data_IF_438833114026
#
_entry.id   IF_438833114026
#
_cell.length_a   1.000
_cell.length_b   1.000
_cell.length_c   1.000
_cell.angle_alpha   90.00
_cell.angle_beta   90.00
_cell.angle_gamma   90.00
#
_symmetry.space_group_name_H-M   'P 1'
#
loop_
_entity.id
_entity.type
_entity.pdbx_description
1 polymer ?
#
# COMPACT_ATOMS: atom_id res chain seq x y z
N UNK A 1 -14.71 -16.47 -23.08
CA UNK A 1 -13.94 -16.48 -22.01
C UNK A 1 -12.97 -16.59 -21.42
N UNK A 2 -11.99 -15.68 -20.66
CA UNK A 2 -10.46 -16.25 -20.32
C UNK A 2 -10.48 -17.25 -18.94
N UNK A 3 -9.36 -18.20 -19.07
CA UNK A 3 -9.65 -19.23 -18.09
C UNK A 3 -9.00 -18.61 -16.68
N UNK A 4 -8.86 -19.04 -15.57
CA UNK A 4 -8.79 -18.52 -14.51
C UNK A 4 -7.06 -18.32 -14.52
N UNK A 5 -6.34 -19.05 -14.95
CA UNK A 5 -4.91 -19.14 -15.42
C UNK A 5 -4.77 -17.99 -16.12
N UNK A 6 -5.63 -17.20 -16.84
CA UNK A 6 -5.47 -16.28 -17.85
C UNK A 6 -5.68 -14.92 -17.03
N UNK A 7 -6.65 -14.94 -15.92
CA UNK A 7 -6.73 -14.12 -15.26
C UNK A 7 -5.92 -13.26 -14.02
N UNK A 8 -5.38 -14.89 -13.52
CA UNK A 8 -3.95 -14.77 -13.01
C UNK A 8 -2.69 -14.02 -13.47
N UNK A 9 -2.49 -14.54 -14.68
CA UNK A 9 -1.40 -14.11 -15.52
C UNK A 9 -1.83 -12.19 -15.52
N UNK A 10 -2.77 -12.29 -16.28
CA UNK A 10 -2.93 -10.74 -15.93
C UNK A 10 -2.47 -9.91 -15.12
N UNK A 11 -2.75 -10.28 -13.84
CA UNK A 11 -2.76 -10.00 -12.56
C UNK A 11 -0.85 -9.90 -12.63
N UNK A 12 -0.68 -10.64 -12.75
CA UNK A 12 1.43 -10.75 -12.31
C UNK A 12 2.01 -9.96 -12.98
N UNK A 13 1.34 -9.50 -14.78
CA UNK A 13 1.54 -8.78 -15.82
C UNK A 13 1.53 -7.29 -14.90
N UNK A 14 0.61 -7.10 -14.67
CA UNK A 14 -0.05 -6.11 -14.07
C UNK A 14 0.97 -5.10 -12.85
N UNK A 15 1.35 -6.36 -12.17
CA UNK A 15 2.35 -5.70 -10.93
C UNK A 15 3.62 -6.33 -11.02
N UNK A 16 3.79 -6.83 -11.71
CA UNK A 16 5.71 -6.71 -12.40
C UNK A 16 5.64 -5.24 -13.14
N UNK A 17 4.63 -4.48 -14.29
CA UNK A 17 4.84 -3.48 -14.76
C UNK A 17 4.92 -2.69 -13.55
N UNK A 18 4.38 -2.25 -12.63
CA UNK A 18 4.18 -1.16 -11.52
C UNK A 18 5.45 -1.88 -10.93
N UNK A 19 6.06 -2.27 -10.49
CA UNK A 19 6.75 -2.78 -9.40
C UNK A 19 8.16 -2.62 -10.07
N UNK A 20 8.83 -2.80 -11.58
CA UNK A 20 9.82 -2.52 -11.82
C UNK A 20 9.52 -0.69 -12.34
N UNK A 21 8.31 -0.12 -12.35
CA UNK A 21 8.80 1.43 -12.43
C UNK A 21 8.84 1.71 -11.36
N UNK A 22 8.52 1.21 -10.11
CA UNK A 22 8.91 1.65 -8.77
C UNK A 22 10.37 1.47 -8.61
N UNK A 23 10.67 0.38 -8.77
CA UNK A 23 12.39 0.02 -8.80
C UNK A 23 13.19 0.77 -9.28
N UNK A 24 12.96 1.27 -10.87
CA UNK A 24 14.02 1.72 -11.53
C UNK A 24 13.70 3.39 -11.12
N UNK A 25 13.08 3.71 -10.81
CA UNK A 25 12.71 5.33 -10.28
C UNK A 25 13.40 5.28 -9.14
N UNK A 26 13.65 4.39 -8.22
CA UNK A 26 14.34 4.29 -6.71
C UNK A 26 16.08 4.00 -7.09
N UNK A 27 15.84 3.51 -8.61
CA UNK A 27 17.48 3.64 -8.48
C UNK A 27 18.10 4.49 -9.58
N UNK A 28 17.33 4.88 -9.95
CA UNK A 28 17.63 6.32 -11.12
C UNK A 28 17.61 7.87 -10.06
N UNK A 29 16.20 8.10 -9.42
CA UNK A 29 15.98 9.01 -8.55
C UNK A 29 15.75 9.60 -7.45
N UNK A 30 16.04 8.35 -6.74
CA UNK A 30 15.18 7.86 -4.79
C UNK A 30 16.07 6.78 -4.51
N UNK A 31 17.76 7.10 -4.15
CA UNK A 31 18.57 6.02 -4.34
C UNK A 31 18.48 5.43 -2.29
N UNK A 32 18.23 6.79 -2.10
CA UNK A 32 18.16 6.77 -0.56
C UNK A 32 16.74 5.63 0.08
N UNK A 33 16.12 5.29 -1.20
CA UNK A 33 15.06 4.58 -0.74
C UNK A 33 14.94 3.30 -1.44
N UNK A 34 15.90 3.18 -2.09
CA UNK A 34 16.27 1.32 -2.70
C UNK A 34 16.00 0.49 -2.05
N UNK A 35 16.36 0.15 -0.26
CA UNK A 35 16.49 -0.15 0.85
C UNK A 35 15.38 -1.16 1.16
N UNK A 36 14.13 -0.09 0.93
CA UNK A 36 12.77 -0.79 1.31
C UNK A 36 12.44 -1.51 -0.07
N UNK A 37 13.30 -1.36 -0.95
CA UNK A 37 12.88 -2.68 -2.07
C UNK A 37 13.38 -4.09 -1.53
N UNK A 38 14.42 -4.16 -0.98
CA UNK A 38 15.27 -5.62 -0.81
C UNK A 38 14.69 -6.05 0.52
N UNK A 39 14.50 -7.33 0.53
CA UNK A 39 13.87 -8.44 1.59
C UNK A 39 15.03 -8.22 2.69
N UNK A 40 14.95 -7.59 4.12
CA UNK A 40 15.21 -7.62 5.30
C UNK A 40 16.11 -8.68 5.37
N UNK A 41 15.86 -9.84 5.24
CA UNK A 41 16.46 -11.26 5.73
C UNK A 41 16.70 -11.90 4.21
N UNK A 42 18.31 -12.01 4.10
CA UNK A 42 18.72 -12.75 3.03
C UNK A 42 18.71 -12.40 1.16
N UNK A 43 18.54 -11.12 1.29
CA UNK A 43 18.57 -10.33 0.25
C UNK A 43 19.67 -10.66 -0.43
N UNK A 44 20.29 -10.56 -1.55
CA UNK A 44 21.32 -11.13 -2.23
C UNK A 44 21.48 -10.47 -4.17
N UNK A 45 22.02 -9.40 -3.96
CA UNK A 45 22.26 -8.42 -5.34
C UNK A 45 23.23 -9.14 -5.71
N UNK A 46 24.02 -9.82 -7.52
CA UNK A 46 24.55 -10.12 -7.75
C UNK A 46 25.04 -9.01 -8.83
N UNK A 47 26.20 -7.88 -9.34
CA UNK A 47 26.33 -7.25 -10.17
C UNK A 47 27.68 -7.29 -11.09
N UNK A 48 27.58 -7.86 -11.92
CA UNK A 48 28.51 -8.63 -13.09
C UNK A 48 29.17 -9.44 -13.05
N UNK A 49 28.76 -10.45 -11.70
CA UNK A 49 29.42 -11.18 -11.13
C UNK A 49 29.70 -11.67 -9.71
N UNK A 50 29.32 -10.24 -9.46
CA UNK A 50 29.61 -10.14 -7.63
C UNK A 50 28.70 -10.04 -7.05
N UNK A 51 28.90 -11.09 -6.13
CA UNK A 51 27.46 -10.81 -4.88
C UNK A 51 27.68 -9.54 -3.45
N UNK A 52 26.62 -9.25 -3.32
CA UNK A 52 26.61 -8.06 -2.54
C UNK A 52 25.48 -8.77 -1.37
N UNK A 53 25.71 -9.34 -0.50
CA UNK A 53 24.47 -9.79 0.37
C UNK A 53 24.21 -9.10 1.60
N UNK A 54 22.90 -8.64 2.33
CA UNK A 54 22.32 -8.08 3.12
C UNK A 54 22.31 -6.89 2.62
N UNK A 55 20.72 -6.26 2.87
CA UNK A 55 19.91 -5.11 2.86
C UNK A 55 20.79 -4.15 2.61
N UNK A 56 21.67 -3.49 4.20
CA UNK A 56 22.27 -2.53 4.24
C UNK A 56 23.74 -2.80 3.22
N UNK A 57 23.66 -3.70 3.14
CA UNK A 57 25.31 -3.71 2.20
C UNK A 57 25.51 -3.47 0.64
N UNK A 58 24.01 -3.65 0.28
CA UNK A 58 22.98 -3.64 -0.89
C UNK A 58 22.91 -2.00 -1.06
N UNK A 59 22.43 -1.31 0.14
CA UNK A 59 21.98 -0.10 0.32
C UNK A 59 23.49 0.65 -0.18
N UNK A 60 24.56 0.40 0.54
CA UNK A 60 25.73 0.66 0.40
C UNK A 60 26.09 0.74 -0.98
N UNK A 61 26.18 -0.50 -1.64
CA UNK A 61 26.92 -0.47 -2.72
C UNK A 61 25.82 -0.07 -3.55
N UNK A 62 24.80 0.04 -3.64
CA UNK A 62 23.75 1.15 -4.70
C UNK A 62 24.19 2.38 -4.99
N UNK A 63 24.36 3.04 -3.77
CA UNK A 63 24.49 4.24 -3.22
C UNK A 63 26.10 4.86 -3.76
N UNK A 64 26.72 4.20 -4.05
CA UNK A 64 28.54 4.17 -4.23
C UNK A 64 28.60 4.28 -5.93
N UNK A 65 27.18 3.51 -6.46
CA UNK A 65 27.60 4.24 -7.94
C UNK A 65 27.29 5.52 -8.62
N UNK A 66 27.82 5.27 -9.81
CA UNK A 66 27.47 6.64 -10.59
C UNK A 66 26.04 7.02 -10.49
N UNK A 67 25.53 8.09 -11.10
CA UNK A 67 24.41 8.33 -11.41
C UNK A 67 23.88 7.52 -12.72
N UNK A 68 22.74 6.88 -12.38
CA UNK A 68 22.08 5.87 -13.43
C UNK A 68 20.90 6.91 -14.25
N UNK A 69 20.75 6.35 -15.65
CA UNK A 69 19.54 6.31 -16.15
C UNK A 69 18.76 5.27 -17.10
N UNK A 70 17.83 3.99 -16.47
CA UNK A 70 17.66 3.49 -17.04
C UNK A 70 16.27 3.22 -18.17
N UNK A 71 16.56 2.91 -19.07
CA UNK A 71 15.69 2.78 -20.46
C UNK A 71 15.42 1.41 -20.78
N UNK A 72 13.83 0.94 -20.15
CA UNK A 72 13.81 -0.57 -20.35
C UNK A 72 13.13 -0.92 -21.83
N UNK A 73 13.39 -1.82 -22.18
CA UNK A 73 13.06 -2.53 -23.79
C UNK A 73 11.74 -3.66 -23.42
N UNK A 74 12.11 -4.74 -22.43
CA UNK A 74 11.17 -5.50 -22.22
C UNK A 74 11.44 -5.69 -20.69
N UNK A 75 10.24 -6.58 -19.84
CA UNK A 75 9.55 -7.11 -18.83
C UNK A 75 9.17 -8.16 -18.74
N UNK A 76 9.70 -9.35 -18.52
CA UNK A 76 9.21 -10.73 -17.95
C UNK A 76 8.56 -11.22 -16.73
N UNK A 77 7.47 -11.86 -16.66
CA UNK A 77 7.34 -12.22 -15.43
C UNK A 77 7.05 -13.46 -15.42
N UNK A 78 7.31 -14.34 -14.13
CA UNK A 78 7.12 -15.79 -14.51
C UNK A 78 6.79 -15.97 -12.73
N UNK A 79 5.79 -17.02 -12.72
CA UNK A 79 5.22 -17.41 -11.21
C UNK A 79 6.89 -18.89 -10.65
N UNK A 80 6.87 -18.99 -9.82
CA UNK A 80 7.41 -20.09 -9.03
C UNK A 80 7.39 -20.65 -8.69
N UNK A 81 6.80 -21.93 -8.89
CA UNK A 81 6.14 -22.63 -8.45
C UNK A 81 6.91 -23.28 -7.50
N UNK A 82 7.04 -23.20 -6.18
CA UNK A 82 7.86 -24.13 -5.19
C UNK A 82 7.72 -25.41 -5.26
N UNK A 83 6.71 -25.60 -5.17
CA UNK A 83 6.39 -27.07 -5.29
C UNK A 83 5.69 -27.30 -3.92
N UNK A 84 5.74 -26.70 -3.06
CA UNK A 84 5.85 -26.89 -1.25
C UNK A 84 4.14 -26.05 -0.68
N UNK A 85 3.53 -27.31 -0.12
CA UNK A 85 2.15 -26.77 0.46
C UNK A 85 2.61 -25.85 0.99
N UNK A 86 1.34 -24.19 0.91
CA UNK A 86 2.02 -23.04 1.77
C UNK A 86 2.52 -22.30 1.25
N UNK A 87 3.60 -22.39 -0.07
CA UNK A 87 4.45 -21.65 -0.52
C UNK A 87 4.34 -20.62 -1.00
N UNK A 88 4.79 -19.28 -0.72
CA UNK A 88 4.45 -17.71 -1.16
C UNK A 88 4.45 -17.97 -3.08
N UNK A 89 3.41 -17.14 -2.93
CA UNK A 89 3.27 -16.61 -4.76
C UNK A 89 4.59 -16.25 -5.22
N UNK A 90 6.33 -16.58 -5.46
CA UNK A 90 6.69 -16.40 -5.88
C UNK A 90 7.25 -15.58 -7.12
N UNK A 91 7.31 -14.67 -7.51
CA UNK A 91 7.80 -13.96 -8.84
C UNK A 91 9.11 -14.13 -9.17
N UNK A 92 9.64 -14.23 -10.30
CA UNK A 92 10.66 -14.15 -11.22
C UNK A 92 10.51 -12.72 -11.83
N UNK A 93 10.94 -11.41 -11.70
CA UNK A 93 10.85 -10.78 -12.92
C UNK A 93 12.49 -10.49 -13.42
N UNK A 94 11.90 -10.52 -15.14
CA UNK A 94 13.14 -10.08 -15.70
C UNK A 94 13.11 -8.95 -16.68
N UNK A 95 13.77 -8.48 -16.34
CA UNK A 95 14.17 -7.03 -17.41
C UNK A 95 14.97 -6.96 -18.25
N UNK A 96 15.53 -5.99 -19.22
CA UNK A 96 16.56 -5.72 -20.13
C UNK A 96 15.91 -4.59 -20.90
N UNK A 97 17.81 -3.85 -20.82
CA UNK A 97 17.12 -2.26 -21.87
C UNK A 97 18.33 -1.79 -21.97
N UNK A 98 18.52 -0.65 -21.83
CA UNK A 98 19.93 -0.12 -21.64
C UNK A 98 19.87 0.88 -20.17
N UNK A 99 21.42 1.29 -19.73
CA UNK A 99 21.12 2.12 -18.80
C UNK A 99 22.39 2.88 -19.26
N UNK A 100 22.55 4.32 -18.61
CA UNK A 100 23.65 5.17 -18.43
C UNK A 100 24.12 5.20 -17.42
N UNK A 101 25.21 4.92 -17.05
CA UNK A 101 25.82 4.55 -15.82
C UNK A 101 27.15 5.26 -16.01
N UNK A 102 27.29 6.66 -15.27
CA UNK A 102 28.85 7.45 -15.18
C UNK A 102 28.87 8.10 -16.50
N UNK A 103 28.07 8.02 -17.64
CA UNK A 103 27.65 8.86 -18.79
C UNK A 103 28.05 7.72 -20.02
N UNK A 104 28.48 6.65 -20.05
CA UNK A 104 28.36 5.67 -20.52
C UNK A 104 27.34 4.83 -20.96
N UNK A 105 26.96 4.60 -21.83
CA UNK A 105 25.54 3.78 -22.30
C UNK A 105 26.03 1.93 -22.37
N UNK A 106 25.62 0.92 -21.65
CA UNK A 106 25.78 0.01 -21.04
C UNK A 106 24.28 -0.98 -21.57
N UNK A 107 24.13 -1.88 -22.27
CA UNK A 107 22.93 -2.82 -22.06
C UNK A 107 23.04 -3.62 -20.85
N UNK A 108 21.98 -3.56 -20.53
CA UNK A 108 21.76 -4.73 -19.48
C UNK A 108 20.55 -5.65 -19.21
N UNK A 109 20.74 -6.89 -18.52
CA UNK A 109 19.73 -7.81 -18.12
C UNK A 109 19.51 -7.91 -16.88
N UNK A 110 18.85 -7.60 -15.84
CA UNK A 110 18.21 -7.43 -14.69
C UNK A 110 17.75 -8.58 -14.09
N UNK A 111 17.65 -9.60 -13.23
CA UNK A 111 17.04 -10.52 -12.78
C UNK A 111 16.77 -10.09 -11.27
N UNK A 112 15.62 -10.30 -11.07
CA UNK A 112 14.99 -9.66 -9.87
C UNK A 112 14.48 -11.19 -8.79
N UNK A 113 15.41 -11.89 -8.55
CA UNK A 113 14.87 -13.48 -7.74
C UNK A 113 15.28 -12.74 -6.02
N UNK A 114 13.99 -13.63 -5.23
CA UNK A 114 12.97 -13.25 -4.82
C UNK A 114 12.86 -12.23 -4.58
N UNK A 115 12.95 -11.11 -5.08
CA UNK A 115 11.99 -9.14 -4.24
C UNK A 115 10.88 -9.90 -4.08
N UNK A 116 10.46 -10.56 -2.84
CA UNK A 116 9.01 -10.40 -2.47
C UNK A 116 7.81 -9.45 -2.34
N UNK A 117 7.45 -9.54 -3.80
CA UNK A 117 6.78 -8.36 -3.99
C UNK A 117 5.61 -8.84 -2.89
N UNK A 118 5.71 -10.45 -2.62
CA UNK A 118 4.37 -10.55 -1.35
C UNK A 118 4.63 -10.15 -0.11
N UNK A 119 5.82 -9.30 0.16
CA UNK A 119 5.92 -9.10 1.47
C UNK A 119 4.82 -7.68 1.27
N UNK A 120 5.45 -6.78 0.48
CA UNK A 120 4.71 -5.36 0.71
C UNK A 120 3.19 -5.65 -0.14
N UNK A 121 2.79 -6.46 -0.29
CA UNK A 121 1.10 -6.75 -1.01
C UNK A 121 0.61 -7.48 -0.31
N UNK A 122 1.15 -8.25 0.93
CA UNK A 122 0.58 -8.70 2.26
C UNK A 122 0.01 -7.80 3.01
N UNK A 123 1.50 -6.82 3.34
CA UNK A 123 1.32 -6.44 3.96
C UNK A 123 0.63 -4.76 3.89
N UNK A 124 0.08 -4.06 2.40
CA UNK A 124 -0.39 -3.89 1.74
C UNK A 124 -2.24 -3.80 1.97
N UNK A 125 -2.20 -4.70 1.84
CA UNK A 125 -3.58 -5.81 1.77
C UNK A 125 -4.13 -6.16 3.22
N UNK A 126 -3.41 -6.05 4.07
CA UNK A 126 -2.97 -6.31 5.72
C UNK A 126 -3.93 -4.61 6.21
N UNK A 127 -2.56 -3.69 5.47
CA UNK A 127 -3.17 -2.49 6.19
C UNK A 127 -3.97 -1.92 5.38
N UNK A 128 -4.97 -2.15 4.03
CA UNK A 128 -5.73 -1.67 3.50
C UNK A 128 -7.01 -2.05 4.25
N UNK A 129 -7.10 -3.49 4.54
CA UNK A 129 -8.28 -4.28 5.32
C UNK A 129 -8.33 -3.69 6.57
N UNK A 130 -7.10 -3.48 7.52
CA UNK A 130 -7.48 -2.95 8.47
C UNK A 130 -7.84 -1.38 8.07
N UNK A 131 -7.45 -0.49 7.51
CA UNK A 131 -7.63 0.71 7.11
C UNK A 131 -9.25 1.05 7.33
N UNK A 132 -9.90 -0.19 6.36
CA UNK A 132 -11.25 -0.52 5.98
C UNK A 132 -12.26 -0.55 7.09
N UNK A 133 -11.84 -1.64 8.57
CA UNK A 133 -12.22 -1.66 9.42
C UNK A 133 -12.46 -0.79 10.00
N UNK A 134 -11.25 0.29 10.69
CA UNK A 134 -11.33 1.53 11.16
C UNK A 134 -11.99 2.16 10.70
N UNK A 135 -12.15 2.78 9.52
CA UNK A 135 -12.82 3.69 8.52
C UNK A 135 -14.70 3.14 8.86
N UNK A 136 -15.00 2.18 8.91
CA UNK A 136 -16.71 1.58 9.23
C UNK A 136 -16.89 2.10 10.51
N UNK A 137 -16.00 1.23 11.49
CA UNK A 137 -16.51 1.94 13.07
C UNK A 137 -16.04 3.09 13.11
N UNK A 138 -15.39 4.39 12.80
CA UNK A 138 -15.67 5.53 12.90
C UNK A 138 -16.71 5.93 12.48
N UNK A 139 -17.33 5.56 10.97
CA UNK A 139 -18.51 6.01 10.93
C UNK A 139 -19.64 5.48 11.29
N UNK A 140 -19.94 4.58 11.56
CA UNK A 140 -20.48 3.92 13.00
C UNK A 140 -20.76 4.83 14.43
N UNK A 141 -19.52 5.06 15.29
CA UNK A 141 -19.64 6.06 16.29
C UNK A 141 -20.28 7.31 15.85
N UNK A 142 -19.97 7.98 15.00
CA UNK A 142 -20.35 9.17 14.41
C UNK A 142 -22.00 9.05 13.82
N UNK A 143 -22.96 7.69 13.60
CA UNK A 143 -24.25 7.91 13.50
C UNK A 143 -24.64 7.75 14.67
N UNK A 144 -24.06 7.26 15.18
CA UNK A 144 -24.34 7.09 16.95
C UNK A 144 -24.23 8.38 17.44
N UNK A 145 -23.40 8.98 17.63
CA UNK A 145 -23.19 10.70 18.55
C UNK A 145 -24.24 11.39 17.27
N UNK A 146 -24.83 11.25 16.20
CA UNK A 146 -25.55 12.22 15.13
C UNK A 146 -27.04 12.02 16.12
N UNK A 147 -27.53 10.34 16.65
CA UNK A 147 -28.62 10.26 16.84
C UNK A 147 -28.82 10.56 18.31
N UNK A 148 -27.94 10.21 18.65
CA UNK A 148 -27.61 11.07 20.25
C UNK A 148 -27.99 12.29 20.67
N UNK A 149 -27.33 13.50 20.03
CA UNK A 149 -27.60 14.49 19.98
C UNK A 149 -28.89 14.85 19.34
N UNK A 150 -29.35 14.21 18.45
CA UNK A 150 -30.55 14.54 17.79
C UNK A 150 -32.02 13.90 19.15
N UNK A 151 -31.62 13.14 19.56
CA UNK A 151 -32.40 12.79 20.80
C UNK A 151 -32.22 13.49 21.93
N UNK A 152 -31.33 14.12 21.91
CA UNK A 152 -30.62 15.10 23.27
C UNK A 152 -31.77 16.25 22.76
N UNK A 153 -31.48 16.95 21.69
CA UNK A 153 -32.33 18.30 21.26
C UNK A 153 -33.86 17.83 21.41
N UNK A 154 -34.26 16.62 20.79
CA UNK A 154 -35.32 16.79 20.99
C UNK A 154 -36.45 16.33 23.07
N UNK A 155 -35.23 16.20 23.45
CA UNK A 155 -35.60 16.24 24.68
C UNK A 155 -35.51 17.59 25.77
N UNK A 156 -34.50 18.39 24.95
CA UNK A 156 -34.26 20.06 25.43
C UNK A 156 -35.75 21.38 25.24
N UNK A 157 -35.77 20.65 23.90
CA UNK A 157 -37.33 20.87 23.00
C UNK A 157 -38.94 20.59 24.19
N UNK A 158 -38.81 19.80 24.35
CA UNK A 158 -39.78 18.88 25.28
C UNK A 158 -39.35 19.06 26.67
N UNK A 159 -38.98 19.51 27.04
CA UNK A 159 -38.61 20.52 28.61
C UNK A 159 -38.78 21.91 28.29
N UNK A 160 -38.48 22.71 27.61
CA UNK A 160 -38.62 24.06 27.25
C UNK A 160 -40.69 24.32 27.28
N UNK A 161 -40.86 23.54 26.60
CA UNK A 161 -42.60 22.88 26.44
C UNK A 161 -43.40 23.19 27.32
N UNK A 162 -42.63 22.15 28.43
CA UNK A 162 -42.89 21.67 29.59
C UNK A 162 -43.12 22.96 30.29
N UNK A 163 -42.15 23.69 30.21
CA UNK A 163 -41.57 24.32 31.42
C UNK A 163 -43.11 26.34 30.71
N UNK A 164 -42.46 26.34 29.67
CA UNK A 164 -43.89 26.96 29.12
C UNK A 164 -45.15 27.26 29.45
N UNK A 165 -45.87 25.56 29.57
CA UNK A 165 -47.09 25.25 29.55
C UNK A 165 -47.25 25.21 30.92
N UNK A 166 -46.02 25.06 31.64
CA UNK A 166 -46.52 25.13 33.39
C UNK A 166 -46.52 26.83 33.81
N UNK A 167 -45.77 27.71 33.21
CA UNK A 167 -46.23 28.95 32.82
C UNK A 167 -47.44 29.92 32.70
N UNK A 168 -48.02 28.91 31.67
CA UNK A 168 -49.29 29.41 31.27
C UNK A 168 -50.45 29.18 32.39
N UNK A 169 -50.09 27.93 33.06
CA UNK A 169 -51.12 27.21 34.14
C UNK A 169 -51.21 28.19 35.01
N UNK A 170 -49.70 28.77 35.53
CA UNK A 170 -49.52 29.57 36.89
C UNK A 170 -50.48 30.74 36.62
N UNK A 171 -50.33 31.45 35.42
CA UNK A 171 -50.95 32.49 35.23
C UNK A 171 -52.58 32.57 34.95
N UNK A 172 -52.85 31.49 34.39
CA UNK A 172 -54.36 31.22 34.25
C UNK A 172 -54.87 31.00 35.94
N UNK A 173 -54.17 30.23 36.48
CA UNK A 173 -54.27 30.00 38.26
C UNK A 173 -54.89 31.73 39.02
N UNK A 174 -53.99 32.25 38.94
CA UNK A 174 -53.70 33.53 39.15
C UNK A 174 -54.57 34.47 38.67
N UNK A 175 -55.44 34.61 37.80
CA UNK A 175 -56.41 35.53 37.06
C UNK A 175 -57.64 34.75 37.56
N UNK A 176 -57.58 33.70 37.87
CA UNK A 176 -59.27 32.89 38.05
C UNK A 176 -58.86 32.97 39.41
N UNK A 177 -58.76 33.12 40.54
CA UNK A 177 -58.77 33.94 41.89
C UNK A 177 -58.78 35.15 41.73
#
# INVERSE_FOLDING_TARGET
MGTEADRVDEEICKEAANFTKIFYDAMDRKREKINYLYCDSGATLVWNGNPVSGCDNIFKFISSLPETDHHLVSVDVQRINAGLPGSTNLLTITTAGTVILGGAVHVYMLYLYPLILSVTVRTMAELRSSYSSVTARTSSLHDACDRALAYQTALAAGAEQIQTNLHFFKQADVIMK
#
